data_IF_704061577146
#
_entry.id   IF_704061577146
#
_cell.length_a   1.000
_cell.length_b   1.000
_cell.length_c   1.000
_cell.angle_alpha   90.00
_cell.angle_beta   90.00
_cell.angle_gamma   90.00
#
_symmetry.space_group_name_H-M   'P 1'
#
loop_
_entity.id
_entity.type
_entity.pdbx_description
1 polymer ?
#
# COMPACT_ATOMS: atom_id res chain seq x y z
N UNK A 1 -4.53 -1.91 -69.13
CA UNK A 1 -5.46 -1.66 -67.86
C UNK A 1 -5.70 -2.15 -66.45
N UNK A 2 -4.21 -3.21 -65.88
CA UNK A 2 -3.93 -3.41 -64.97
C UNK A 2 -3.32 -2.51 -63.82
N UNK A 3 -2.78 -1.30 -64.03
CA UNK A 3 -2.44 -0.28 -62.94
C UNK A 3 -3.48 0.30 -62.69
N UNK A 4 -4.46 0.55 -62.61
CA UNK A 4 -5.71 1.07 -62.26
C UNK A 4 -6.61 0.04 -61.18
N UNK A 5 -6.64 -1.10 -61.48
CA UNK A 5 -7.18 -1.97 -60.76
C UNK A 5 -6.21 -2.29 -59.03
N UNK A 6 -5.23 -2.26 -59.36
CA UNK A 6 -3.96 -2.64 -58.10
C UNK A 6 -4.09 -1.36 -57.31
N UNK A 7 -4.11 -0.45 -57.91
CA UNK A 7 -4.07 0.91 -57.13
C UNK A 7 -5.20 1.50 -56.29
N UNK A 8 -6.59 0.85 -57.11
CA UNK A 8 -7.72 0.88 -56.09
C UNK A 8 -7.79 -0.64 -55.36
N UNK A 9 -7.42 -1.55 -55.27
CA UNK A 9 -7.33 -2.73 -53.98
C UNK A 9 -6.56 -2.11 -53.32
N UNK A 10 -5.35 -1.17 -53.29
CA UNK A 10 -3.97 -0.80 -52.75
C UNK A 10 -4.58 0.45 -51.41
N UNK A 11 -5.58 0.82 -52.36
CA UNK A 11 -6.39 2.24 -51.72
C UNK A 11 -7.73 1.73 -50.39
N UNK A 12 -8.33 0.67 -50.88
CA UNK A 12 -9.19 -0.30 -50.27
C UNK A 12 -8.51 -0.84 -48.88
N UNK A 13 -7.54 -1.48 -48.79
CA UNK A 13 -6.52 -2.22 -47.97
C UNK A 13 -6.42 -1.15 -47.23
N UNK A 14 -5.76 -0.21 -47.27
CA UNK A 14 -5.27 0.95 -46.40
C UNK A 14 -6.45 1.82 -45.95
N UNK A 15 -7.50 1.42 -46.08
CA UNK A 15 -8.59 2.23 -45.48
C UNK A 15 -8.99 1.25 -44.52
N UNK A 16 -9.32 0.13 -45.11
CA UNK A 16 -9.42 -1.06 -44.25
C UNK A 16 -8.87 -1.23 -42.47
N UNK A 17 -7.45 -1.19 -43.32
CA UNK A 17 -6.11 -0.92 -42.12
C UNK A 17 -6.57 -0.01 -41.47
N UNK A 18 -6.62 1.24 -41.25
CA UNK A 18 -6.95 2.56 -40.85
C UNK A 18 -8.35 2.24 -39.92
N UNK A 19 -8.64 1.41 -40.82
CA UNK A 19 -10.66 1.47 -39.89
C UNK A 19 -11.03 0.40 -38.56
N UNK A 20 -9.43 -0.42 -38.75
CA UNK A 20 -9.28 -1.60 -37.60
C UNK A 20 -8.39 -1.14 -36.86
N UNK A 21 -7.38 -0.18 -36.68
CA UNK A 21 -6.59 0.54 -35.82
C UNK A 21 -7.43 1.45 -35.19
N UNK A 22 -7.88 1.83 -35.69
CA UNK A 22 -9.06 3.47 -35.09
C UNK A 22 -10.04 2.48 -34.20
N UNK A 23 -10.62 1.03 -34.67
CA UNK A 23 -11.57 0.52 -33.66
C UNK A 23 -10.38 -0.15 -32.50
N UNK A 24 -9.93 -0.47 -33.00
CA UNK A 24 -9.13 -0.76 -32.03
C UNK A 24 -8.35 0.01 -30.75
N UNK A 25 -8.06 1.32 -31.01
CA UNK A 25 -7.44 2.15 -30.08
C UNK A 25 -9.16 2.77 -29.72
N UNK A 26 -9.80 2.95 -30.29
CA UNK A 26 -11.17 3.49 -29.50
C UNK A 26 -11.52 2.48 -28.38
N UNK A 27 -11.57 0.99 -28.82
CA UNK A 27 -11.72 -0.08 -28.36
C UNK A 27 -11.17 -0.08 -26.73
N UNK A 28 -9.60 -0.20 -26.92
CA UNK A 28 -8.58 0.04 -26.00
C UNK A 28 -8.97 1.56 -24.73
N UNK A 29 -9.41 2.82 -25.44
CA UNK A 29 -9.80 3.94 -24.85
C UNK A 29 -11.46 3.33 -24.04
N UNK A 30 -12.51 2.63 -24.45
CA UNK A 30 -13.31 2.56 -24.14
C UNK A 30 -13.39 1.30 -22.41
N UNK A 31 -12.50 -0.03 -23.09
CA UNK A 31 -11.41 -0.55 -21.89
C UNK A 31 -11.03 0.05 -20.59
N UNK A 32 -10.68 1.20 -21.38
CA UNK A 32 -9.39 2.15 -20.16
C UNK A 32 -10.57 3.06 -19.37
N UNK A 33 -11.45 3.30 -19.81
CA UNK A 33 -12.84 3.94 -19.14
C UNK A 33 -13.90 3.04 -17.95
N UNK A 34 -13.89 1.73 -18.62
CA UNK A 34 -14.69 1.04 -18.18
C UNK A 34 -13.88 -0.08 -16.85
N UNK A 35 -12.48 0.54 -16.54
CA UNK A 35 -11.46 -0.21 -15.54
C UNK A 35 -11.98 0.75 -14.17
N UNK A 36 -12.30 2.40 -14.17
CA UNK A 36 -12.55 2.40 -13.12
C UNK A 36 -13.90 2.60 -12.78
N UNK A 37 -15.06 2.29 -13.47
CA UNK A 37 -16.26 2.02 -13.50
C UNK A 37 -16.63 0.64 -12.57
N UNK A 38 -15.37 -0.26 -12.82
CA UNK A 38 -15.17 -1.86 -12.35
C UNK A 38 -14.62 -1.49 -10.90
N UNK A 39 -13.67 -0.82 -10.81
CA UNK A 39 -12.62 -0.64 -9.00
C UNK A 39 -14.11 0.51 -8.45
N UNK A 40 -14.78 0.93 -8.93
CA UNK A 40 -15.91 2.31 -8.44
C UNK A 40 -16.88 1.13 -7.66
N UNK A 41 -17.55 0.05 -8.62
CA UNK A 41 -18.47 -0.90 -8.69
C UNK A 41 -17.83 -2.02 -7.27
N UNK A 42 -16.90 -2.27 -7.64
CA UNK A 42 -16.46 -3.10 -6.36
C UNK A 42 -16.42 -2.59 -4.89
N UNK A 43 -15.87 -1.45 -5.07
CA UNK A 43 -16.09 -0.71 -4.11
C UNK A 43 -17.06 -0.73 -2.93
N UNK A 44 -18.48 -0.24 -3.98
CA UNK A 44 -19.79 -0.13 -3.65
C UNK A 44 -20.22 -1.63 -3.10
N UNK A 45 -19.67 -2.38 -4.25
CA UNK A 45 -20.37 -4.10 -3.76
C UNK A 45 -20.01 -4.03 -2.80
N UNK A 46 -19.02 -4.19 -2.00
CA UNK A 46 -17.68 -4.44 -0.72
C UNK A 46 -18.79 -3.55 0.18
N UNK A 47 -19.01 -2.48 0.54
CA UNK A 47 -19.62 -1.52 1.15
C UNK A 47 -21.09 -2.16 1.41
N UNK A 48 -21.38 -2.73 0.27
CA UNK A 48 -23.06 -3.34 0.54
C UNK A 48 -23.03 -4.63 1.19
N UNK A 49 -21.59 -5.47 1.12
CA UNK A 49 -21.87 -6.77 1.55
C UNK A 49 -21.75 -7.73 0.50
N UNK A 50 -22.35 -7.42 -0.95
CA UNK A 50 -22.33 -8.05 -2.06
C UNK A 50 -20.72 -8.44 -1.93
N UNK A 51 -20.54 -9.75 -1.42
CA UNK A 51 -18.69 -10.26 -1.50
C UNK A 51 -18.07 -10.65 -3.03
N UNK A 52 -19.09 -11.59 -3.52
CA UNK A 52 -18.85 -12.06 -4.54
C UNK A 52 -19.27 -11.04 -5.78
N UNK A 53 -19.92 -10.40 -6.02
CA UNK A 53 -19.64 -9.36 -6.66
C UNK A 53 -18.50 -8.42 -6.84
N UNK A 54 -18.19 -7.81 -5.78
CA UNK A 54 -16.82 -6.90 -5.24
C UNK A 54 -15.46 -7.38 -5.88
N UNK A 55 -15.63 -8.97 -5.62
CA UNK A 55 -14.24 -10.05 -6.29
C UNK A 55 -14.63 -9.80 -7.45
N UNK A 56 -15.79 -10.08 -8.15
CA UNK A 56 -15.78 -10.34 -9.73
C UNK A 56 -15.57 -8.64 -10.34
N UNK A 57 -15.65 -7.54 -9.90
CA UNK A 57 -15.51 -6.40 -9.87
C UNK A 57 -14.15 -5.85 -10.03
N UNK A 58 -13.38 -6.47 -8.85
CA UNK A 58 -11.80 -6.00 -8.73
C UNK A 58 -11.11 -6.37 -9.89
N UNK A 59 -11.23 -8.29 -10.19
CA UNK A 59 -10.57 -9.17 -10.82
C UNK A 59 -11.11 -8.72 -12.58
N UNK A 60 -12.52 -8.22 -12.46
CA UNK A 60 -12.59 -7.38 -13.68
C UNK A 60 -11.13 -6.31 -14.05
N UNK A 61 -11.52 -5.63 -13.30
CA UNK A 61 -10.28 -3.89 -13.36
C UNK A 61 -8.76 -4.50 -13.61
N UNK A 62 -8.27 -5.93 -12.98
CA UNK A 62 -7.13 -6.47 -13.22
C UNK A 62 -6.96 -7.06 -14.31
N UNK A 63 -8.02 -7.58 -15.31
CA UNK A 63 -8.24 -8.67 -16.17
C UNK A 63 -7.75 -7.51 -17.68
N UNK A 64 -8.82 -5.75 -17.59
CA UNK A 64 -8.53 -5.16 -18.51
C UNK A 64 -7.16 -4.58 -18.40
N UNK A 65 -6.83 -4.16 -17.53
CA UNK A 65 -4.69 -3.95 -17.20
C UNK A 65 -3.86 -5.25 -17.59
N UNK A 66 -4.35 -6.25 -17.52
CA UNK A 66 -3.47 -6.80 -18.06
C UNK A 66 -3.32 -7.61 -19.34
N UNK A 67 -5.05 -7.22 -20.03
CA UNK A 67 -5.03 -7.33 -21.63
C UNK A 67 -4.56 -5.89 -21.92
N UNK A 68 -4.56 -5.28 -21.42
CA UNK A 68 -3.80 -3.41 -21.94
C UNK A 68 -2.45 -3.68 -22.40
N UNK A 69 -1.72 -4.26 -20.62
CA UNK A 69 -0.32 -4.72 -21.25
C UNK A 69 0.11 -5.79 -21.51
N UNK A 70 -0.34 -6.79 -22.38
CA UNK A 70 -0.50 -7.74 -23.37
C UNK A 70 0.31 -8.83 -22.43
N UNK A 71 0.07 -8.90 -21.10
CA UNK A 71 0.38 -10.15 -19.85
C UNK A 71 -0.81 -10.76 -19.71
N UNK A 72 0.03 -12.20 -19.34
CA UNK A 72 -1.21 -12.92 -18.74
C UNK A 72 -1.98 -13.01 -17.35
N UNK A 73 -2.86 -13.60 -17.01
CA UNK A 73 -3.91 -13.39 -15.37
C UNK A 73 -2.31 -13.37 -14.56
N UNK A 74 -2.55 -12.58 -13.44
CA UNK A 74 -1.63 -12.61 -12.82
C UNK A 74 0.11 -11.74 -13.01
N UNK A 75 -0.17 -11.35 -14.08
CA UNK A 75 1.14 -10.92 -14.83
C UNK A 75 1.76 -9.84 -14.53
N UNK A 76 0.74 -8.91 -13.57
CA UNK A 76 1.14 -7.80 -13.53
C UNK A 76 2.17 -7.59 -12.59
N UNK A 77 3.10 -6.65 -12.84
CA UNK A 77 4.48 -6.27 -12.26
C UNK A 77 4.05 -4.41 -12.19
N UNK A 78 4.68 -4.04 -10.53
CA UNK A 78 4.90 -2.50 -10.82
C UNK A 78 5.88 -2.03 -12.38
N UNK A 79 6.90 -3.04 -12.69
CA UNK A 79 7.94 -2.24 -13.99
C UNK A 79 6.71 -2.21 -15.21
N UNK A 80 5.67 -2.88 -15.16
CA UNK A 80 5.22 -2.38 -16.61
C UNK A 80 4.82 -0.73 -16.30
N UNK A 81 4.83 -0.34 -15.17
CA UNK A 81 4.17 1.21 -15.39
C UNK A 81 5.41 2.17 -14.90
N UNK A 82 4.79 3.45 -15.68
CA UNK A 82 6.15 4.63 -15.64
C UNK A 82 5.95 5.33 -13.96
N UNK A 83 6.89 4.96 -12.68
CA UNK A 83 6.04 5.46 -11.89
C UNK A 83 6.40 6.83 -11.08
N UNK A 84 6.27 7.58 -12.38
CA UNK A 84 6.21 9.21 -12.16
C UNK A 84 4.90 9.54 -12.82
N UNK A 85 4.37 8.84 -14.10
CA UNK A 85 3.47 9.22 -14.75
C UNK A 85 2.56 8.20 -14.81
N UNK A 86 2.32 7.17 -14.21
CA UNK A 86 1.32 6.18 -14.05
C UNK A 86 1.29 5.80 -12.22
N UNK A 87 1.66 7.18 -11.17
CA UNK A 87 1.37 6.85 -9.75
C UNK A 87 0.14 6.40 -9.90
N UNK A 88 -0.92 7.13 -10.15
CA UNK A 88 -2.51 7.22 -9.49
C UNK A 88 -2.76 5.67 -10.29
N UNK A 89 -2.60 5.04 -10.99
CA UNK A 89 -2.74 3.88 -11.33
C UNK A 89 -2.22 2.58 -10.33
N UNK A 90 -0.60 2.89 -10.52
CA UNK A 90 0.46 2.04 -9.42
C UNK A 90 -1.17 1.82 -8.06
N UNK A 91 -1.31 3.48 -7.41
CA UNK A 91 -2.18 3.38 -6.12
C UNK A 91 -3.24 2.78 -6.21
N UNK A 92 -4.27 2.72 -7.57
CA UNK A 92 -5.34 1.64 -7.63
C UNK A 92 -5.23 0.68 -7.59
N UNK A 93 -4.20 0.01 -8.39
CA UNK A 93 -4.33 -1.22 -8.65
C UNK A 93 -3.21 -1.53 -7.10
N UNK A 94 -2.92 -0.96 -6.47
CA UNK A 94 -2.61 -1.37 -4.68
C UNK A 94 -4.15 -1.68 -3.64
N UNK A 95 -4.82 -0.53 -3.98
CA UNK A 95 -6.07 -0.53 -3.46
C UNK A 95 -6.63 -1.76 -3.77
N UNK A 96 -6.79 -1.94 -5.36
CA UNK A 96 -7.26 -3.33 -5.78
C UNK A 96 -7.07 -4.86 -4.82
N UNK A 97 -5.82 -4.53 -5.35
CA UNK A 97 -5.30 -5.63 -4.67
C UNK A 97 -5.22 -5.32 -2.75
N UNK A 98 -5.62 -4.90 -2.29
CA UNK A 98 -5.53 -4.70 -0.50
C UNK A 98 -6.84 -4.62 0.10
N UNK A 99 -8.09 -4.41 -1.01
CA UNK A 99 -9.54 -5.01 -1.20
C UNK A 99 -9.68 -6.28 -1.43
N UNK A 100 -9.36 -6.61 -2.29
CA UNK A 100 -8.92 -8.37 -2.07
C UNK A 100 -8.64 -9.08 -1.36
N UNK A 101 -7.69 -8.67 -0.59
CA UNK A 101 -7.14 -9.08 0.53
C UNK A 101 -7.82 -9.24 1.70
N UNK A 102 -8.70 -7.79 2.20
CA UNK A 102 -9.84 -7.82 3.08
C UNK A 102 -10.56 -9.04 2.96
N UNK A 103 -11.37 -9.37 1.32
CA UNK A 103 -12.25 -9.90 1.13
C UNK A 103 -11.74 -11.30 1.69
N UNK A 104 -10.35 -11.62 1.00
CA UNK A 104 -10.36 -13.31 1.77
C UNK A 104 -9.42 -13.72 3.04
N UNK A 105 -8.94 -12.44 3.67
CA UNK A 105 -8.98 -12.60 5.17
C UNK A 105 -10.16 -13.37 5.69
N UNK A 106 -11.36 -12.90 5.64
CA UNK A 106 -12.49 -13.78 6.24
C UNK A 106 -12.58 -15.10 6.20
N UNK A 107 -11.84 -15.82 5.02
CA UNK A 107 -12.15 -17.41 4.58
C UNK A 107 -11.63 -18.28 5.47
N UNK A 108 -11.90 -19.38 5.59
CA UNK A 108 -11.02 -20.66 6.63
C UNK A 108 -10.88 -21.35 5.58
N UNK A 109 -11.14 -21.88 4.28
CA UNK A 109 -10.86 -22.69 3.40
C UNK A 109 -9.36 -22.24 3.07
N UNK A 110 -8.80 -23.61 2.83
CA UNK A 110 -7.23 -23.68 2.23
C UNK A 110 -6.92 -23.16 0.88
N UNK A 111 -7.67 -23.18 -0.37
CA UNK A 111 -7.57 -22.80 -1.68
C UNK A 111 -7.36 -20.98 -1.38
N UNK A 112 -8.91 -20.81 -0.35
CA UNK A 112 -8.95 -19.25 -0.57
C UNK A 112 -7.70 -18.70 0.48
N UNK A 113 -7.51 -19.16 1.11
CA UNK A 113 -5.68 -18.68 2.01
C UNK A 113 -4.57 -19.01 1.23
N UNK A 114 -4.95 -19.61 -0.29
CA UNK A 114 -4.21 -19.50 -0.97
C UNK A 114 -4.10 -18.17 -1.88
N UNK A 115 -5.01 -17.79 -2.66
CA UNK A 115 -5.99 -16.52 -2.84
C UNK A 115 -5.48 -15.33 -2.24
N UNK A 116 -6.05 -15.26 -0.62
CA UNK A 116 -5.68 -14.43 -0.23
C UNK A 116 -3.85 -14.17 0.25
N UNK A 117 -2.79 -15.24 0.38
CA UNK A 117 -1.80 -15.33 0.46
C UNK A 117 -1.28 -14.03 -0.55
N UNK A 118 -2.09 -14.86 -2.14
CA UNK A 118 -1.46 -14.22 -3.21
C UNK A 118 -1.34 -12.92 -3.46
N UNK A 119 -3.01 -12.42 -2.95
CA UNK A 119 -3.09 -10.53 -3.33
C UNK A 119 -2.44 -10.43 -2.29
N UNK A 120 -1.91 -10.28 -1.04
CA UNK A 120 -1.45 -10.13 -0.18
C UNK A 120 0.44 -9.80 -0.34
N UNK A 121 0.57 -10.85 -1.44
CA UNK A 121 2.20 -10.56 -2.24
C UNK A 121 2.25 -9.54 -3.15
N UNK A 122 0.94 -9.75 -3.82
CA UNK A 122 0.61 -8.66 -5.29
C UNK A 122 0.48 -7.12 -4.29
N UNK A 123 -0.50 -6.92 -3.39
CA UNK A 123 -0.54 -5.73 -2.43
C UNK A 123 0.90 -5.14 -1.89
N UNK A 124 1.93 -5.91 -1.21
CA UNK A 124 3.30 -5.55 -0.98
C UNK A 124 4.07 -5.14 -2.36
N UNK A 125 3.79 -6.04 -3.52
CA UNK A 125 4.83 -5.62 -4.33
C UNK A 125 4.30 -4.27 -5.27
N UNK A 126 3.00 -4.07 -5.26
CA UNK A 126 2.67 -2.48 -5.72
C UNK A 126 2.69 -1.42 -4.76
N UNK A 127 2.84 -1.96 -3.45
CA UNK A 127 3.21 -1.03 -2.51
C UNK A 127 4.99 -0.33 -2.29
N UNK A 128 5.58 -1.12 -1.82
CA UNK A 128 7.24 -1.44 -1.83
C UNK A 128 7.59 -0.73 -2.91
N UNK A 129 8.39 0.20 -2.22
CA UNK A 129 9.25 1.49 -2.60
C UNK A 129 8.43 2.84 -3.93
N UNK A 130 7.16 2.65 -3.61
CA UNK A 130 6.45 3.07 -4.26
C UNK A 130 6.11 4.53 -3.28
N UNK A 131 5.74 5.83 -4.72
CA UNK A 131 5.71 7.29 -3.22
C UNK A 131 4.92 7.30 -2.13
N UNK A 132 3.88 6.29 -2.46
CA UNK A 132 2.36 6.11 -1.46
C UNK A 132 2.62 4.86 -0.98
N UNK A 133 4.21 4.31 -0.58
CA UNK A 133 4.21 3.13 0.58
C UNK A 133 3.67 3.28 2.03
N UNK A 134 4.48 4.64 2.47
CA UNK A 134 3.87 5.33 3.75
C UNK A 134 2.29 5.11 3.89
N UNK A 135 1.58 5.21 2.98
CA UNK A 135 -0.52 5.49 3.13
C UNK A 135 -0.40 3.69 3.02
N UNK A 136 0.36 3.04 2.95
CA UNK A 136 -0.05 1.90 2.48
C UNK A 136 0.23 1.20 3.86
N UNK A 137 1.88 1.09 4.10
CA UNK A 137 1.93 0.78 5.46
C UNK A 137 0.93 1.23 6.62
N UNK A 138 0.93 2.49 6.54
CA UNK A 138 -0.86 2.81 7.55
C UNK A 138 -1.78 2.45 7.36
N UNK A 139 -2.29 2.08 5.92
CA UNK A 139 -4.31 1.62 5.62
C UNK A 139 -3.34 -0.03 6.63
N UNK A 140 -2.69 -0.80 6.48
CA UNK A 140 -1.95 -2.56 7.07
C UNK A 140 -2.13 -2.11 8.83
N UNK A 141 -1.70 -1.23 9.01
CA UNK A 141 -1.88 -0.34 10.54
C UNK A 141 -3.03 -0.57 11.08
N UNK A 142 -3.75 0.38 10.54
CA UNK A 142 -4.94 0.38 11.03
C UNK A 142 -6.10 -0.63 11.07
N UNK A 143 -5.66 -1.76 9.78
CA UNK A 143 -6.70 -3.09 9.82
C UNK A 143 -6.39 -3.83 10.84
N UNK A 144 -5.14 -3.42 11.32
CA UNK A 144 -4.57 -4.89 11.86
C UNK A 144 -4.93 -4.46 13.39
N UNK A 145 -4.99 -3.28 14.05
CA UNK A 145 -5.51 -2.77 15.16
C UNK A 145 -7.14 -2.61 15.85
N UNK A 146 -7.72 -2.00 14.22
CA UNK A 146 -9.41 -1.90 14.36
C UNK A 146 -10.07 -2.99 13.49
N UNK A 147 -9.55 -3.78 12.69
CA UNK A 147 -10.65 -4.97 12.24
C UNK A 147 -10.05 -6.81 12.86
N UNK A 148 -9.48 -6.83 13.36
CA UNK A 148 -8.79 -7.81 14.08
C UNK A 148 -9.36 -8.80 13.04
N UNK A 149 -8.19 -8.77 12.12
CA UNK A 149 -8.08 -9.39 11.44
C UNK A 149 -7.81 -11.18 11.09
N UNK A 150 -8.19 -12.28 10.69
CA UNK A 150 -7.91 -13.80 10.96
C UNK A 150 -6.50 -14.34 10.68
N UNK A 151 -5.82 -13.17 9.37
CA UNK A 151 -4.58 -14.22 9.45
C UNK A 151 -3.40 -12.73 9.93
N UNK A 152 -3.44 -12.74 11.39
CA UNK A 152 -3.10 -11.23 12.02
C UNK A 152 -1.60 -11.76 11.81
N UNK A 153 -1.07 -13.05 11.81
CA UNK A 153 0.23 -13.00 10.94
C UNK A 153 1.25 -12.61 10.02
N UNK A 154 0.29 -12.70 9.52
CA UNK A 154 0.59 -12.58 7.57
C UNK A 154 0.53 -10.85 7.25
N UNK A 155 -0.97 -10.00 8.20
CA UNK A 155 -0.97 -9.05 8.30
C UNK A 155 0.48 -8.33 8.65
N UNK A 156 1.12 -8.40 10.02
CA UNK A 156 2.38 -8.35 10.68
C UNK A 156 3.37 -8.71 9.62
N UNK A 157 3.48 -9.39 9.21
CA UNK A 157 4.76 -9.36 7.98
C UNK A 157 4.67 -8.53 7.32
N UNK A 158 3.57 -8.16 6.45
CA UNK A 158 3.58 -7.29 5.36
C UNK A 158 3.37 -5.96 5.91
N UNK A 159 3.19 -5.93 7.15
CA UNK A 159 3.57 -4.51 7.55
C UNK A 159 4.89 -3.94 7.96
N UNK A 160 5.47 -5.16 8.92
CA UNK A 160 6.68 -5.60 8.83
C UNK A 160 7.96 -4.76 7.32
N UNK A 161 7.56 -5.60 5.95
CA UNK A 161 7.78 -5.47 4.57
C UNK A 161 8.03 -4.00 4.29
N UNK A 162 6.82 -2.96 4.45
CA UNK A 162 6.21 -1.98 4.18
C UNK A 162 6.86 -0.61 4.67
N UNK A 163 6.44 -1.30 6.58
CA UNK A 163 6.76 -0.04 7.32
C UNK A 163 8.72 0.09 7.67
N UNK A 164 9.42 -0.55 6.55
CA UNK A 164 10.87 -0.81 6.98
C UNK A 164 11.34 -0.89 8.29
N UNK A 165 12.65 -0.81 8.44
CA UNK A 165 13.37 -0.87 9.57
C UNK A 165 12.60 0.20 10.87
N UNK A 166 12.28 0.67 10.89
CA UNK A 166 11.41 1.85 11.76
C UNK A 166 10.94 1.38 12.72
N UNK A 167 11.13 1.66 14.16
CA UNK A 167 10.66 0.68 15.22
C UNK A 167 10.23 -0.35 15.58
N UNK A 168 11.33 -1.20 15.59
CA UNK A 168 11.33 -2.73 15.47
C UNK A 168 10.62 -3.40 17.02
N UNK A 169 11.08 -2.81 18.12
CA UNK A 169 9.96 -3.18 19.09
C UNK A 169 8.30 -2.81 18.97
N UNK A 170 8.06 -1.69 18.63
CA UNK A 170 7.02 -1.21 18.79
C UNK A 170 6.28 -2.00 17.75
N UNK A 171 6.86 -2.15 16.16
CA UNK A 171 6.24 -2.85 15.14
C UNK A 171 6.14 -4.38 15.43
N UNK A 172 6.80 -5.15 16.40
CA UNK A 172 6.47 -6.41 17.19
C UNK A 172 5.07 -6.22 17.89
N UNK A 173 4.90 -5.28 18.60
CA UNK A 173 3.85 -4.79 19.62
C UNK A 173 2.45 -4.58 19.12
N UNK A 174 2.37 -4.21 18.00
CA UNK A 174 1.47 -3.14 17.12
C UNK A 174 0.21 -3.77 17.88
N UNK A 175 0.01 -5.38 17.65
CA UNK A 175 -1.48 -6.22 18.04
C UNK A 175 -2.13 -5.65 19.59
N UNK A 176 -1.02 -5.36 20.41
CA UNK A 176 -1.08 -4.49 21.72
C UNK A 176 -1.34 -3.18 22.24
N UNK A 177 -0.47 -2.27 21.13
CA UNK A 177 -0.20 -0.98 21.43
C UNK A 177 -1.33 0.23 20.60
N UNK A 178 -1.54 1.28 21.32
CA UNK A 178 -2.73 2.31 20.74
C UNK A 178 -2.27 2.29 19.42
N UNK A 179 -2.92 2.36 18.05
CA UNK A 179 -2.74 3.46 16.97
C UNK A 179 -2.58 4.75 16.89
N UNK A 180 -1.79 5.03 18.15
CA UNK A 180 -1.11 6.58 17.86
C UNK A 180 0.32 6.31 18.45
N UNK A 181 0.53 5.23 19.17
CA UNK A 181 1.68 5.08 19.48
C UNK A 181 2.91 5.14 18.49
N UNK A 182 2.92 4.47 17.96
CA UNK A 182 3.86 4.52 16.48
C UNK A 182 4.52 5.87 15.77
N UNK A 183 3.52 6.32 15.81
CA UNK A 183 3.67 7.93 14.78
C UNK A 183 4.12 9.02 15.69
N UNK A 184 3.87 8.67 17.14
CA UNK A 184 4.23 9.45 18.09
C UNK A 184 5.93 9.21 18.58
N UNK A 185 6.14 7.42 18.39
CA UNK A 185 7.56 7.17 18.44
C UNK A 185 8.53 7.93 17.32
N UNK A 186 7.30 7.62 16.44
CA UNK A 186 8.74 8.07 15.52
C UNK A 186 8.85 9.58 15.47
N UNK A 187 7.87 10.33 15.42
CA UNK A 187 7.63 11.92 15.35
C UNK A 187 9.15 12.23 16.69
N UNK A 188 9.55 11.35 17.43
CA UNK A 188 9.79 11.74 18.67
C UNK A 188 11.50 11.56 18.67
N UNK A 189 11.39 10.54 18.29
CA UNK A 189 12.93 10.24 17.40
C UNK A 189 13.41 10.61 16.57
N UNK A 190 12.87 11.39 15.32
CA UNK A 190 13.30 12.16 14.59
C UNK A 190 12.99 14.20 14.80
N UNK A 191 12.20 13.94 16.18
CA UNK A 191 12.37 15.64 16.15
C UNK A 191 12.98 16.26 17.83
N UNK A 192 13.15 15.06 18.44
CA UNK A 192 13.64 15.22 19.51
C UNK A 192 15.14 14.61 19.59
N UNK A 193 15.22 12.96 19.41
CA UNK A 193 16.51 12.84 19.59
C UNK A 193 17.30 12.65 18.90
N UNK A 194 17.16 12.74 17.19
CA UNK A 194 18.14 12.98 16.05
C UNK A 194 19.01 14.25 16.05
N UNK A 195 18.38 15.44 16.89
CA UNK A 195 18.97 16.62 16.74
C UNK A 195 19.97 16.53 17.94
N UNK A 196 19.83 15.54 18.95
CA UNK A 196 20.98 15.49 19.81
C UNK A 196 21.90 14.63 19.54
N UNK A 197 23.07 14.78 19.65
CA UNK A 197 24.70 14.02 19.68
C UNK A 197 24.19 12.10 20.25
N UNK A 198 24.10 12.64 21.77
CA UNK A 198 23.61 11.48 22.11
C UNK A 198 22.13 10.44 21.98
N UNK A 199 21.12 11.39 21.35
CA UNK A 199 19.93 10.95 20.94
C UNK A 199 20.26 9.68 19.08
N UNK A 200 21.12 10.62 18.73
CA UNK A 200 21.61 9.94 17.46
C UNK A 200 22.38 8.78 17.87
N UNK A 201 23.22 8.70 18.52
CA UNK A 201 23.79 7.22 19.21
C UNK A 201 22.80 6.55 19.98
N UNK A 202 21.80 6.99 20.43
CA UNK A 202 21.26 5.94 21.03
C UNK A 202 20.00 5.24 19.75
N UNK A 203 19.61 5.96 18.92
CA UNK A 203 19.01 5.56 17.37
C UNK A 203 20.10 4.42 17.00
N UNK A 204 21.49 4.57 16.94
CA UNK A 204 22.50 3.90 15.76
C UNK A 204 22.43 2.23 17.30
N UNK A 205 22.32 2.21 18.06
CA UNK A 205 22.49 1.30 19.33
C UNK A 205 21.06 0.55 19.16
N UNK A 206 19.80 1.18 19.05
CA UNK A 206 18.10 0.68 18.57
C UNK A 206 18.14 0.03 17.47
N UNK A 207 18.96 0.95 16.32
CA UNK A 207 18.93 0.02 15.17
C UNK A 207 19.70 -0.89 14.86
N UNK A 208 20.97 -1.02 15.80
CA UNK A 208 21.59 -2.26 15.51
C UNK A 208 21.26 -3.81 16.30
N UNK A 209 20.52 -3.14 18.12
CA UNK A 209 19.97 -4.54 18.55
C UNK A 209 18.69 -4.58 18.41
N UNK A 210 17.72 -3.84 17.70
CA UNK A 210 16.12 -3.36 17.82
C UNK A 210 15.64 -4.98 16.84
N UNK A 211 16.12 -5.60 15.94
CA UNK A 211 15.66 -6.77 15.14
C UNK A 211 16.08 -7.65 15.97
N UNK A 212 16.88 -7.92 17.03
CA UNK A 212 16.88 -9.31 17.95
C UNK A 212 16.02 -9.16 19.05
N UNK A 213 15.84 -7.67 19.71
CA UNK A 213 14.61 -7.28 20.89
C UNK A 213 12.92 -7.60 20.27
N UNK A 214 12.83 -7.14 18.93
CA UNK A 214 12.00 -7.62 18.31
C UNK A 214 11.27 -9.32 18.25
N UNK A 215 12.19 -10.04 18.16
CA UNK A 215 12.00 -11.16 17.95
C UNK A 215 11.92 -12.00 19.39
N UNK A 216 13.02 -11.64 20.35
CA UNK A 216 12.46 -12.01 21.68
C UNK A 216 11.20 -11.40 22.33
N UNK A 217 10.68 -10.05 21.80
CA UNK A 217 9.50 -9.54 22.26
C UNK A 217 7.88 -10.12 21.21
N UNK A 218 8.30 -11.03 20.12
CA UNK A 218 7.48 -11.81 19.34
C UNK A 218 7.31 -13.39 19.96
N UNK A 219 8.36 -13.76 21.15
CA UNK A 219 8.31 -14.97 21.34
C UNK A 219 7.98 -14.88 23.15
N UNK A 220 7.97 -13.44 23.68
CA UNK A 220 6.91 -13.25 25.04
C UNK A 220 5.75 -13.55 25.04
N UNK A 221 5.36 -14.45 26.07
CA UNK A 221 3.70 -14.79 26.53
C UNK A 221 3.00 -13.29 26.45
N UNK A 222 1.69 -13.27 25.81
CA UNK A 222 0.90 -12.33 25.34
C UNK A 222 0.41 -11.44 26.84
N UNK A 223 0.39 -11.68 28.03
CA UNK A 223 0.43 -11.24 29.22
C UNK A 223 1.29 -10.31 29.57
N UNK A 224 3.18 -10.92 29.11
CA UNK A 224 4.14 -9.91 28.92
C UNK A 224 3.70 -9.22 27.94
N UNK A 225 3.17 -9.25 26.72
CA UNK A 225 3.20 -8.14 25.96
C UNK A 225 2.22 -7.00 25.77
N UNK A 226 1.40 -7.80 26.69
CA UNK A 226 0.37 -6.80 26.92
C UNK A 226 0.56 -5.39 28.27
N UNK A 227 1.70 -6.17 28.76
CA UNK A 227 2.47 -5.41 29.56
C UNK A 227 3.27 -4.27 29.24
N UNK A 228 4.20 -4.79 28.35
CA UNK A 228 5.00 -4.03 27.54
C UNK A 228 4.07 -3.15 26.53
N UNK A 229 3.27 -3.52 25.94
CA UNK A 229 2.46 -2.92 25.10
C UNK A 229 2.13 -1.00 25.86
N UNK A 230 1.37 -1.52 27.28
CA UNK A 230 0.73 -0.37 27.99
C UNK A 230 2.07 0.33 28.48
N UNK A 231 2.99 -0.45 28.98
CA UNK A 231 4.32 0.59 29.19
C UNK A 231 4.59 1.61 27.70
N UNK A 232 4.74 1.34 27.00
CA UNK A 232 5.11 1.38 25.66
C UNK A 232 3.99 2.88 25.07
N UNK A 233 2.74 2.32 25.39
CA UNK A 233 1.69 3.79 24.85
C UNK A 233 2.08 4.80 25.49
N UNK A 234 1.85 4.56 27.32
CA UNK A 234 2.70 5.11 28.38
C UNK A 234 3.92 6.48 28.33
N UNK A 235 4.69 5.42 27.69
CA UNK A 235 6.32 6.29 27.34
C UNK A 235 5.30 7.35 26.07
N UNK A 236 4.64 6.65 25.19
CA UNK A 236 4.84 7.51 24.05
C UNK A 236 3.72 8.73 23.80
N UNK A 237 2.64 8.48 25.11
CA UNK A 237 1.86 9.98 25.17
C UNK A 237 3.14 10.61 26.33
N UNK A 238 3.99 11.15 27.12
CA UNK A 238 5.05 11.18 27.45
C UNK A 238 5.73 12.52 26.55
N UNK A 239 6.60 11.35 25.54
CA UNK A 239 7.31 11.51 24.15
C UNK A 239 6.52 12.26 22.99
N UNK A 240 5.20 12.12 23.15
CA UNK A 240 4.30 13.62 22.42
C UNK A 240 4.32 14.92 23.06
N UNK A 241 4.17 14.69 24.17
CA UNK A 241 4.10 16.44 24.98
C UNK A 241 5.36 17.19 24.55
N UNK A 242 6.65 16.19 24.79
CA UNK A 242 8.01 16.54 24.57
C UNK A 242 7.79 17.04 23.17
N UNK A 243 7.32 16.31 22.10
CA UNK A 243 7.73 16.63 21.39
C UNK A 243 6.95 17.82 20.52
N UNK A 244 5.80 18.33 21.04
CA UNK A 244 5.29 19.34 21.29
C UNK A 244 5.46 20.74 21.52
N UNK A 245 6.18 20.40 22.43
CA UNK A 245 7.19 21.80 23.21
C UNK A 245 7.95 22.69 22.19
N UNK A 246 8.84 20.73 21.79
CA UNK A 246 10.05 21.40 21.07
C UNK A 246 9.94 22.01 19.92
N UNK A 247 8.62 21.31 19.15
CA UNK A 247 7.74 22.70 17.78
C UNK A 247 7.62 23.87 18.04
N UNK A 248 6.85 24.28 19.32
CA UNK A 248 6.98 25.83 19.84
C UNK A 248 7.82 26.68 19.71
N UNK A 249 9.48 25.88 20.33
CA UNK A 249 10.24 26.79 20.33
C UNK A 249 11.41 26.93 18.94
N UNK A 250 11.09 26.48 18.04
CA UNK A 250 11.43 27.09 16.59
C UNK A 250 11.87 28.66 16.65
N UNK A 251 13.11 29.40 16.21
CA UNK A 251 13.37 30.98 16.11
C UNK A 251 12.22 31.52 14.84
N UNK A 252 11.66 32.38 15.78
CA UNK A 252 10.26 33.23 14.93
C UNK A 252 11.78 34.25 14.30
N UNK A 253 11.98 33.42 12.96
CA UNK A 253 12.45 34.62 11.98
C UNK A 253 11.83 35.19 11.50
N UNK A 254 11.84 36.47 12.44
CA UNK A 254 11.90 38.09 12.08
C UNK A 254 11.30 38.23 10.61
N UNK A 255 9.92 38.67 10.92
CA UNK A 255 9.37 39.66 10.08
C UNK A 255 10.56 40.75 9.64
N UNK A 256 11.40 40.79 9.01
CA UNK A 256 11.89 42.31 8.19
C UNK A 256 10.86 42.75 7.23
N UNK A 257 9.94 43.07 6.69
CA UNK A 257 9.28 44.34 6.26
C UNK A 257 10.00 45.20 6.24
N UNK A 258 10.43 45.75 4.98
CA UNK A 258 10.24 47.38 4.35
C UNK A 258 11.09 47.40 2.98
N UNK A 259 9.77 48.24 2.56
CA UNK A 259 9.85 48.70 1.21
C UNK A 259 9.69 48.06 -0.10
#
# INVERSE_FOLDING_TARGET
MGGKVDDVISRARKKVQRAIEQAERDNRNRLLKRRIELANAGVRAYEAGRIGEAVQNFLGYLKILEEWKGVGQGGLTPTLFDPKKDVYELLLISAVYWDLTKLFDRTKSEERRKEFLHYMEKYILFSKGMPFEPLCAETLRKYVNLEKPVHRAEFRNAYKVLSGSNCFVATALLDVTDPRTLPSLRTYRDQVLARHAGGRLLIRVYYRFGPLAAQVTDCLPERLRCGLGKALDDFSVRAARVSATTSRSGPDGTRTGCR
#
